data_IF_526896636466
#
_entry.id   IF_526896636466
#
_cell.length_a   1.000
_cell.length_b   1.000
_cell.length_c   1.000
_cell.angle_alpha   90.00
_cell.angle_beta   90.00
_cell.angle_gamma   90.00
#
_symmetry.space_group_name_H-M   'P 1'
#
loop_
_entity.id
_entity.type
_entity.pdbx_description
1 polymer ?
#
# COMPACT_ATOMS: atom_id res chain seq x y z
N UNK A 1 -18.45 -17.56 13.10
CA UNK A 1 -17.63 -17.01 14.37
C UNK A 1 -18.84 -15.37 14.35
N UNK A 2 -18.87 -15.40 15.46
CA UNK A 2 -20.42 -14.22 15.77
C UNK A 2 -19.63 -12.84 15.20
N UNK A 3 -20.02 -12.10 14.68
CA UNK A 3 -18.68 -10.22 14.20
C UNK A 3 -19.37 -9.75 15.25
N UNK A 4 -18.47 -9.07 15.28
CA UNK A 4 -18.47 -7.39 16.31
C UNK A 4 -19.52 -6.57 15.85
N UNK A 5 -20.24 -6.23 16.84
CA UNK A 5 -21.44 -5.40 16.40
C UNK A 5 -21.04 -3.47 16.35
N UNK A 6 -20.56 -3.41 15.07
CA UNK A 6 -19.85 -2.28 13.97
C UNK A 6 -20.70 -2.45 12.89
N UNK A 7 -21.13 -0.56 13.19
CA UNK A 7 -21.63 -0.29 11.72
C UNK A 7 -20.75 -0.12 10.57
N UNK A 8 -20.37 -1.15 9.80
CA UNK A 8 -19.87 -1.48 9.27
C UNK A 8 -19.49 -0.33 7.28
N UNK A 9 -21.03 0.02 7.69
CA UNK A 9 -21.52 1.08 6.18
C UNK A 9 -20.94 2.20 6.43
N UNK A 10 -20.44 2.66 7.56
CA UNK A 10 -20.07 4.29 8.35
C UNK A 10 -18.80 4.29 9.13
N UNK A 11 -17.90 3.07 8.71
CA UNK A 11 -16.52 3.05 9.49
C UNK A 11 -15.61 3.72 8.30
N UNK A 12 -14.75 4.48 8.46
CA UNK A 12 -14.37 5.50 7.66
C UNK A 12 -12.40 4.63 7.69
N UNK A 13 -11.34 5.74 7.37
CA UNK A 13 -10.01 4.90 7.48
C UNK A 13 -9.52 5.06 8.45
N UNK A 14 -10.27 5.41 9.69
CA UNK A 14 -9.53 5.92 10.79
C UNK A 14 -8.94 4.54 11.88
N UNK A 15 -8.43 4.46 13.08
CA UNK A 15 -8.12 3.79 13.78
C UNK A 15 -8.58 3.29 14.24
N UNK A 16 -9.39 2.06 14.60
CA UNK A 16 -10.05 1.56 15.38
C UNK A 16 -9.25 0.34 16.10
N UNK A 17 -9.03 -0.04 18.11
CA UNK A 17 -8.93 -0.91 18.43
C UNK A 17 -9.42 -2.48 18.30
N UNK A 18 -8.55 -3.60 17.75
CA UNK A 18 -9.30 -4.80 18.11
C UNK A 18 -8.14 -5.14 19.18
N UNK A 19 -8.85 -6.62 19.31
CA UNK A 19 -8.76 -7.53 20.44
C UNK A 19 -7.41 -7.87 20.66
N UNK A 20 -6.45 -8.41 19.73
CA UNK A 20 -4.92 -8.97 20.02
C UNK A 20 -3.78 -8.30 18.74
N UNK A 21 -2.94 -7.93 19.05
CA UNK A 21 -1.89 -7.97 18.16
C UNK A 21 -0.38 -8.89 18.41
N UNK A 22 0.52 -9.09 17.29
CA UNK A 22 1.51 -10.01 17.86
C UNK A 22 2.99 -8.90 17.75
N UNK A 23 3.38 -9.58 18.60
CA UNK A 23 4.47 -8.84 19.10
C UNK A 23 6.47 -9.61 18.55
N UNK A 24 7.45 -9.46 18.25
CA UNK A 24 8.26 -10.35 18.48
C UNK A 24 9.53 -9.45 18.79
N UNK A 25 10.52 -9.37 19.31
CA UNK A 25 11.54 -8.81 19.53
C UNK A 25 13.23 -9.65 19.15
N UNK A 26 13.68 -8.43 18.62
CA UNK A 26 15.12 -8.66 18.37
C UNK A 26 16.24 -8.48 19.58
N UNK A 27 17.01 -9.19 20.19
CA UNK A 27 17.64 -9.36 20.84
C UNK A 27 18.66 -10.27 21.46
N UNK A 28 19.98 -9.59 21.28
CA UNK A 28 21.46 -10.51 21.42
C UNK A 28 21.00 -11.36 19.82
N UNK A 29 21.04 -10.77 19.02
CA UNK A 29 21.12 -11.10 17.73
C UNK A 29 20.24 -12.25 17.53
N UNK A 30 19.32 -12.47 17.89
CA UNK A 30 18.18 -13.46 17.66
C UNK A 30 16.72 -12.88 17.64
N UNK A 31 15.64 -13.13 16.81
CA UNK A 31 14.19 -13.35 17.36
C UNK A 31 13.67 -13.58 18.24
N UNK A 32 12.98 -13.56 19.02
CA UNK A 32 12.23 -14.85 20.14
C UNK A 32 10.89 -15.34 19.43
N UNK A 33 10.20 -16.13 20.09
CA UNK A 33 9.07 -16.71 19.16
C UNK A 33 7.75 -15.96 18.91
N UNK A 34 7.92 -14.63 19.35
CA UNK A 34 6.60 -13.95 19.14
C UNK A 34 5.81 -14.21 19.92
N UNK A 35 4.33 -13.47 20.17
CA UNK A 35 3.07 -13.51 21.01
C UNK A 35 2.10 -13.11 20.50
N UNK A 36 0.69 -12.88 20.95
CA UNK A 36 -0.23 -12.71 20.38
C UNK A 36 -0.36 -11.97 22.17
N UNK A 37 -0.96 -10.59 22.44
CA UNK A 37 -0.60 -9.75 23.62
C UNK A 37 -2.50 -8.74 23.35
N UNK A 38 -2.50 -8.83 24.01
CA UNK A 38 -4.00 -7.59 24.12
C UNK A 38 -3.23 -6.17 24.06
N UNK A 39 -2.11 -5.60 25.11
CA UNK A 39 -1.33 -4.39 25.07
C UNK A 39 -0.88 -3.96 24.08
N UNK A 40 -1.37 -2.53 23.55
CA UNK A 40 -1.26 -1.44 22.42
C UNK A 40 -0.40 -0.64 22.32
N UNK A 41 0.20 -0.75 24.02
CA UNK A 41 1.38 0.58 23.81
C UNK A 41 2.83 -0.15 23.89
N UNK A 42 3.44 0.49 23.12
CA UNK A 42 4.92 0.44 23.01
C UNK A 42 5.83 1.44 24.26
N UNK A 43 6.68 0.57 25.06
CA UNK A 43 7.69 1.33 26.00
C UNK A 43 9.03 1.50 25.28
N UNK A 44 9.68 2.85 25.29
CA UNK A 44 10.73 2.80 24.87
C UNK A 44 11.74 3.69 25.35
N UNK A 45 12.91 3.66 24.97
CA UNK A 45 13.68 4.62 25.35
C UNK A 45 13.80 6.14 24.43
N UNK A 46 13.62 7.04 25.08
CA UNK A 46 13.61 8.36 24.34
C UNK A 46 14.97 8.67 23.46
N UNK A 47 15.98 8.07 23.15
CA UNK A 47 16.94 7.75 22.55
C UNK A 47 17.02 6.48 21.51
N UNK A 48 15.49 5.99 21.61
CA UNK A 48 15.36 4.70 20.56
C UNK A 48 15.82 5.19 19.08
N UNK A 49 16.38 4.25 18.37
CA UNK A 49 16.55 4.44 17.23
C UNK A 49 15.61 5.03 16.01
N UNK A 50 14.15 4.55 15.93
CA UNK A 50 13.09 5.09 15.59
C UNK A 50 12.73 6.59 16.00
N UNK A 51 12.73 6.57 17.15
CA UNK A 51 12.88 8.20 17.14
C UNK A 51 14.09 9.40 16.58
N UNK A 52 15.28 8.76 16.85
CA UNK A 52 16.21 9.83 16.59
C UNK A 52 16.47 9.98 14.73
N UNK A 53 15.84 8.50 14.54
CA UNK A 53 16.90 8.51 13.06
C UNK A 53 15.34 7.78 12.39
N UNK A 54 14.37 7.93 12.10
CA UNK A 54 13.05 6.92 11.51
C UNK A 54 13.82 5.86 11.70
N UNK A 55 14.73 4.73 12.27
CA UNK A 55 14.89 3.56 11.65
C UNK A 55 13.56 2.74 11.77
N UNK A 56 12.65 2.50 10.98
CA UNK A 56 11.85 1.74 10.30
C UNK A 56 11.20 1.67 9.54
N UNK A 57 10.54 0.34 8.86
CA UNK A 57 10.30 -0.03 7.96
C UNK A 57 8.12 -0.82 8.16
N UNK A 58 7.66 -0.65 7.30
CA UNK A 58 6.26 -1.10 7.30
C UNK A 58 5.50 -1.36 6.43
N UNK A 59 4.57 -2.56 6.51
CA UNK A 59 3.38 -3.31 5.63
C UNK A 59 1.90 -2.68 5.36
N UNK A 60 1.11 -2.87 4.69
CA UNK A 60 -0.16 -2.82 4.45
C UNK A 60 -0.60 -4.03 3.59
N UNK A 61 -2.04 -4.57 4.31
CA UNK A 61 -2.43 -5.52 3.50
C UNK A 61 -3.84 -5.70 4.05
N UNK A 62 -4.68 -6.29 3.22
CA UNK A 62 -5.95 -6.58 3.42
C UNK A 62 -6.08 -7.78 3.91
N UNK A 63 -7.46 -7.90 5.13
CA UNK A 63 -8.12 -9.42 5.32
C UNK A 63 -9.64 -9.31 4.65
N UNK A 64 -9.92 -10.24 4.45
CA UNK A 64 -11.37 -10.34 3.25
C UNK A 64 -11.82 -11.49 3.88
N UNK A 65 -13.72 -11.10 4.14
CA UNK A 65 -14.59 -11.86 4.10
C UNK A 65 -14.86 -12.23 2.33
N UNK A 66 -14.78 -13.69 2.38
CA UNK A 66 -15.05 -14.36 0.78
C UNK A 66 -17.02 -14.65 1.16
N UNK A 67 -17.68 -14.69 -0.39
CA UNK A 67 -18.62 -15.22 -0.48
C UNK A 67 -19.22 -16.24 0.16
N UNK A 68 -18.33 -17.32 0.32
CA UNK A 68 -18.42 -18.51 0.98
C UNK A 68 -18.01 -18.99 2.81
N UNK A 69 -17.72 -17.32 2.82
CA UNK A 69 -17.75 -16.90 4.29
C UNK A 69 -16.19 -17.49 5.13
N UNK A 70 -15.48 -17.55 4.53
CA UNK A 70 -14.02 -17.81 4.47
C UNK A 70 -13.02 -16.17 4.91
N UNK A 71 -12.47 -16.16 5.70
CA UNK A 71 -11.11 -15.34 6.14
C UNK A 71 -10.25 -15.17 4.91
N UNK A 72 -9.95 -14.53 4.09
CA UNK A 72 -8.60 -14.78 3.42
C UNK A 72 -7.87 -13.48 3.67
N UNK A 73 -6.11 -13.80 2.83
CA UNK A 73 -5.65 -11.60 2.93
C UNK A 73 -5.05 -12.30 1.41
N UNK A 74 -4.32 -11.52 0.72
CA UNK A 74 -4.10 -11.15 -0.61
C UNK A 74 -2.31 -11.31 -0.80
N UNK A 75 -1.84 -12.44 -1.23
CA UNK A 75 -0.23 -12.51 -1.45
C UNK A 75 0.25 -11.99 0.07
N UNK A 76 0.50 -12.10 0.88
CA UNK A 76 1.46 -11.75 2.39
C UNK A 76 2.22 -12.32 1.80
N UNK A 77 2.93 -13.43 0.92
CA UNK A 77 4.60 -13.55 0.58
C UNK A 77 4.98 -12.36 0.34
N UNK A 78 4.52 -11.69 -0.47
CA UNK A 78 5.14 -10.47 -1.22
C UNK A 78 5.14 -9.56 -0.45
N UNK A 79 4.51 -9.13 0.17
CA UNK A 79 4.62 -8.05 1.76
C UNK A 79 5.79 -8.77 2.64
N UNK A 80 5.82 -9.82 2.63
CA UNK A 80 7.01 -10.54 3.64
C UNK A 80 8.67 -9.94 3.13
N UNK A 81 8.45 -10.47 1.68
CA UNK A 81 9.49 -10.26 0.65
C UNK A 81 10.12 -8.96 0.75
N UNK A 82 8.91 -8.20 0.78
CA UNK A 82 9.43 -6.48 0.46
C UNK A 82 9.49 -6.06 1.84
N UNK A 83 9.34 -6.43 3.05
CA UNK A 83 9.47 -5.90 4.32
C UNK A 83 11.19 -6.52 4.20
N UNK A 84 11.77 -7.68 4.30
CA UNK A 84 12.77 -7.83 3.82
C UNK A 84 13.44 -7.29 3.40
N UNK A 85 13.34 -6.82 2.24
CA UNK A 85 14.14 -6.01 1.10
C UNK A 85 14.13 -4.86 2.22
N UNK A 86 13.50 -3.79 2.36
CA UNK A 86 13.24 -3.07 3.03
C UNK A 86 13.82 -3.02 4.16
N UNK A 87 13.83 -3.87 5.05
CA UNK A 87 14.64 -3.95 6.35
C UNK A 87 16.17 -3.96 5.96
N UNK A 88 16.48 -5.06 5.46
CA UNK A 88 18.05 -4.83 4.56
C UNK A 88 18.83 -3.58 4.10
N UNK A 89 17.79 -2.82 3.46
CA UNK A 89 18.06 -1.47 3.16
C UNK A 89 18.84 -0.68 4.21
N UNK A 90 17.51 -0.65 5.40
CA UNK A 90 17.99 0.18 6.59
C UNK A 90 18.67 -0.20 7.73
N UNK A 91 19.66 -1.33 7.49
CA UNK A 91 20.43 -2.10 8.18
C UNK A 91 19.23 -2.81 9.32
N UNK A 92 18.59 -3.15 8.96
CA UNK A 92 17.62 -3.53 10.37
C UNK A 92 17.69 -5.29 10.35
N UNK A 93 17.73 -6.33 11.51
CA UNK A 93 17.66 -7.55 11.17
C UNK A 93 16.85 -7.78 10.40
N UNK A 94 16.61 -8.89 9.10
CA UNK A 94 15.14 -9.82 8.40
C UNK A 94 14.09 -10.32 9.50
N UNK A 95 13.42 -9.87 9.58
CA UNK A 95 12.19 -10.88 9.95
C UNK A 95 11.81 -12.59 9.04
N UNK A 96 11.86 -13.28 9.39
CA UNK A 96 11.90 -14.32 8.68
C UNK A 96 10.36 -14.32 7.80
N UNK A 97 10.53 -14.74 6.49
CA UNK A 97 9.28 -14.60 6.06
C UNK A 97 8.62 -15.62 5.78
N UNK A 98 8.26 -16.67 6.61
CA UNK A 98 7.33 -17.73 6.92
C UNK A 98 6.90 -17.77 7.98
N UNK A 99 7.57 -16.78 9.22
CA UNK A 99 7.00 -16.57 10.31
C UNK A 99 6.10 -14.67 10.20
N UNK A 100 6.89 -14.07 9.03
CA UNK A 100 6.04 -13.09 8.85
C UNK A 100 4.29 -13.47 8.07
N UNK A 101 4.47 -14.18 7.45
CA UNK A 101 2.91 -14.67 7.36
C UNK A 101 2.59 -15.52 8.24
N UNK A 102 3.01 -16.00 9.42
CA UNK A 102 2.25 -17.06 10.51
C UNK A 102 1.61 -15.92 11.32
N UNK A 103 2.61 -14.87 11.63
CA UNK A 103 1.90 -13.29 13.02
C UNK A 103 0.88 -13.09 11.56
N UNK A 104 0.91 -12.63 10.61
CA UNK A 104 -0.73 -12.54 10.05
C UNK A 104 -1.43 -13.15 10.03
N UNK A 105 -1.47 -14.56 10.01
CA UNK A 105 -2.37 -15.78 10.22
C UNK A 105 -2.84 -15.58 11.79
N UNK A 106 -2.09 -15.11 12.58
CA UNK A 106 -2.63 -15.47 14.10
C UNK A 106 -3.65 -14.20 14.17
N UNK A 107 -2.92 -12.72 13.88
CA UNK A 107 -3.81 -11.57 14.58
C UNK A 107 -5.01 -11.71 13.53
N UNK A 108 -5.04 -12.17 12.14
CA UNK A 108 -5.91 -12.00 11.82
C UNK A 108 -6.99 -12.76 12.31
N UNK A 109 -7.05 -14.37 12.58
CA UNK A 109 -7.44 -15.08 13.21
C UNK A 109 -7.78 -14.80 14.20
N UNK A 110 -7.18 -14.30 15.31
CA UNK A 110 -7.67 -13.82 16.54
C UNK A 110 -8.23 -12.75 16.60
N UNK A 111 -8.29 -11.83 15.39
CA UNK A 111 -9.41 -11.07 15.16
C UNK A 111 -10.66 -11.22 14.02
N UNK A 112 -11.08 -12.11 13.96
CA UNK A 112 -12.06 -12.72 13.52
C UNK A 112 -13.07 -11.88 13.09
N UNK A 113 -13.41 -11.92 14.40
CA UNK A 113 -15.05 -11.05 14.81
C UNK A 113 -14.57 -9.28 14.24
N UNK A 114 -13.40 -8.68 13.89
CA UNK A 114 -13.34 -7.44 13.29
C UNK A 114 -13.46 -7.39 12.01
N UNK A 115 -12.99 -8.74 11.55
CA UNK A 115 -12.90 -8.87 9.89
C UNK A 115 -14.69 -8.14 9.03
N UNK A 116 -15.18 -7.08 8.60
CA UNK A 116 -16.11 -7.16 8.06
C UNK A 116 -16.97 -8.18 7.44
N UNK A 117 -18.39 -8.49 7.54
CA UNK A 117 -18.85 -9.22 6.80
C UNK A 117 -18.88 -8.91 4.95
N UNK A 118 -18.72 -10.16 4.38
CA UNK A 118 -19.10 -9.99 2.69
C UNK A 118 -20.31 -8.99 2.78
N UNK A 119 -19.86 -8.25 1.20
CA UNK A 119 -20.38 -7.39 0.38
C UNK A 119 -20.72 -5.93 1.28
N UNK A 120 -20.16 -5.71 2.39
CA UNK A 120 -20.11 -4.85 3.42
C UNK A 120 -19.19 -3.65 2.63
N UNK A 121 -18.25 -3.71 1.61
CA UNK A 121 -17.43 -2.66 1.43
C UNK A 121 -16.75 -2.68 1.77
N UNK A 122 -16.53 -3.09 3.48
CA UNK A 122 -15.19 -2.61 4.19
C UNK A 122 -14.38 -4.36 4.51
N UNK A 123 -13.42 -3.91 5.18
CA UNK A 123 -12.06 -4.77 5.13
C UNK A 123 -11.68 -4.91 6.60
N UNK A 124 -10.68 -5.49 6.84
CA UNK A 124 -9.54 -5.86 8.10
C UNK A 124 -8.36 -5.07 7.16
N UNK A 125 -7.74 -3.93 7.86
CA UNK A 125 -6.71 -3.29 7.61
C UNK A 125 -5.68 -3.98 8.25
N UNK A 126 -4.16 -4.67 7.92
CA UNK A 126 -3.58 -5.21 8.68
C UNK A 126 -2.52 -4.44 8.51
N UNK A 127 -1.46 -4.04 9.72
CA UNK A 127 -0.46 -3.25 9.71
C UNK A 127 0.96 -4.00 10.45
N UNK A 128 1.75 -4.53 9.45
CA UNK A 128 3.03 -5.47 10.08
C UNK A 128 3.83 -3.71 10.02
N UNK A 129 4.53 -3.82 11.18
CA UNK A 129 5.95 -2.96 11.01
C UNK A 129 7.00 -3.37 12.11
N UNK A 130 7.99 -2.72 11.96
CA UNK A 130 9.00 -3.29 12.67
C UNK A 130 10.19 -1.93 13.01
N UNK A 131 10.51 -1.63 13.75
CA UNK A 131 11.68 -0.53 14.06
C UNK A 131 12.94 -0.86 15.11
N UNK A 132 14.06 -0.08 15.35
CA UNK A 132 14.46 0.05 16.34
C UNK A 132 14.41 0.53 17.79
N UNK A 133 14.51 -0.15 18.78
CA UNK A 133 13.92 0.14 20.30
C UNK A 133 15.06 0.40 20.87
N UNK A 134 16.60 -0.03 20.66
CA UNK A 134 17.17 -0.13 21.77
C UNK A 134 17.78 2.03 21.62
N UNK A 135 18.27 1.93 22.80
CA UNK A 135 18.93 3.67 22.69
C UNK A 135 20.63 4.03 21.60
N UNK A 136 19.90 4.72 21.27
CA UNK A 136 21.38 5.13 20.01
C UNK A 136 21.09 6.75 19.87
N UNK A 137 22.63 7.37 19.74
CA UNK A 137 22.73 8.55 20.17
C UNK A 137 23.66 8.74 18.76
N UNK A 138 24.30 7.40 18.70
CA UNK A 138 25.27 8.32 16.89
C UNK A 138 24.58 7.36 16.43
N UNK A 139 24.64 8.14 15.39
CA UNK A 139 24.30 7.82 13.60
C UNK A 139 24.70 6.22 13.53
N UNK A 140 24.26 5.10 14.01
CA UNK A 140 24.59 3.26 13.51
C UNK A 140 23.04 3.07 13.59
N UNK A 141 23.09 1.65 13.14
CA UNK A 141 22.12 0.49 13.20
C UNK A 141 21.67 0.74 15.25
N UNK A 142 20.22 0.67 15.67
CA UNK A 142 20.10 -0.18 16.88
C UNK A 142 19.92 -1.29 16.85
N UNK A 143 20.31 -1.77 18.24
CA UNK A 143 21.02 -3.24 18.63
C UNK A 143 19.66 -4.04 18.99
N UNK A 144 18.63 -3.43 19.31
CA UNK A 144 17.16 -4.36 19.43
C UNK A 144 16.56 -3.84 18.86
N UNK A 145 15.26 -4.83 18.66
CA UNK A 145 14.47 -4.43 17.15
C UNK A 145 13.06 -4.71 18.04
N UNK A 146 12.27 -4.09 17.79
CA UNK A 146 10.56 -5.31 17.65
C UNK A 146 10.13 -5.07 16.43
N UNK A 147 9.20 -6.25 16.03
CA UNK A 147 8.63 -6.25 14.79
C UNK A 147 6.97 -6.91 15.59
N UNK A 148 5.97 -6.33 15.14
CA UNK A 148 4.98 -6.16 15.56
C UNK A 148 4.06 -5.76 13.93
N UNK A 149 2.32 -6.74 14.96
CA UNK A 149 1.19 -6.50 13.55
C UNK A 149 0.41 -6.00 14.56
N UNK A 150 -0.48 -5.27 14.26
CA UNK A 150 -2.13 -4.72 14.33
C UNK A 150 -2.79 -4.80 12.89
N UNK A 151 -4.48 -4.82 13.46
CA UNK A 151 -4.99 -4.90 12.58
C UNK A 151 -6.35 -4.34 13.00
N UNK A 152 -6.94 -3.22 11.91
CA UNK A 152 -8.31 -2.49 12.18
C UNK A 152 -9.00 -2.51 11.02
N UNK A 153 -10.52 -2.70 11.77
CA UNK A 153 -11.62 -2.66 10.35
C UNK A 153 -11.57 -0.75 10.18
N UNK A 154 -11.46 -0.95 8.50
CA UNK A 154 -11.77 -0.15 7.83
C UNK A 154 -13.08 0.15 6.66
N UNK A 155 -13.00 1.21 6.66
CA UNK A 155 -14.48 1.47 5.05
C UNK A 155 -14.22 0.96 3.92
N UNK A 156 -15.12 1.00 3.04
CA UNK A 156 -14.70 1.35 1.74
C UNK A 156 -13.74 2.69 1.31
N UNK A 157 -12.94 2.65 0.60
CA UNK A 157 -12.16 4.01 0.42
C UNK A 157 -13.08 4.77 -0.41
N UNK A 158 -13.99 4.30 -0.91
CA UNK A 158 -14.60 4.84 -2.01
C UNK A 158 -16.18 5.21 -1.12
N UNK A 159 -16.41 5.97 -0.57
CA UNK A 159 -17.78 6.51 0.09
C UNK A 159 -18.64 7.01 -1.42
N UNK A 160 -19.50 5.97 -2.14
CA UNK A 160 -20.86 6.19 -3.31
C UNK A 160 -20.04 6.33 -4.37
N UNK A 161 -18.80 5.31 -4.65
CA UNK A 161 -18.20 4.99 -5.55
C UNK A 161 -16.62 5.42 -5.88
N UNK A 162 -16.10 5.11 -7.41
CA UNK A 162 -14.91 5.40 -7.33
C UNK A 162 -15.11 6.86 -8.35
N UNK A 163 -14.68 7.85 -7.66
CA UNK A 163 -14.71 9.10 -8.80
C UNK A 163 -13.37 9.41 -9.07
N UNK A 164 -13.15 10.11 -9.91
CA UNK A 164 -11.85 10.84 -10.85
C UNK A 164 -11.39 11.71 -9.71
N UNK A 165 -10.13 11.98 -9.43
CA UNK A 165 -9.44 12.39 -8.71
C UNK A 165 -8.53 13.55 -9.90
N UNK A 166 -8.70 14.58 -9.12
CA UNK A 166 -7.66 15.64 -9.76
C UNK A 166 -6.19 16.18 -8.83
N UNK A 167 -4.92 15.60 -9.69
CA UNK A 167 -3.50 15.78 -8.90
C UNK A 167 -2.53 16.58 -9.48
N UNK A 168 -2.03 17.07 -8.60
CA UNK A 168 -0.76 18.24 -8.49
C UNK A 168 0.36 17.74 -9.09
N UNK A 169 0.78 18.25 -10.13
CA UNK A 169 2.66 18.01 -10.43
C UNK A 169 3.23 18.37 -9.08
N UNK A 170 3.92 17.60 -8.28
CA UNK A 170 5.61 18.14 -6.71
C UNK A 170 6.19 19.35 -7.68
N UNK A 171 6.63 20.00 -7.18
CA UNK A 171 8.00 20.40 -7.04
C UNK A 171 8.61 20.21 -5.85
N UNK A 172 8.54 19.51 -5.20
CA UNK A 172 9.32 18.46 -4.19
C UNK A 172 9.69 17.55 -5.14
N UNK A 173 10.57 16.65 -4.45
CA UNK A 173 11.20 15.33 -4.74
C UNK A 173 10.51 14.24 -3.91
N UNK A 174 10.30 13.45 -3.88
CA UNK A 174 9.96 11.99 -2.96
C UNK A 174 11.24 11.40 -2.30
N UNK A 175 12.09 11.15 -3.24
CA UNK A 175 13.16 10.12 -3.14
C UNK A 175 14.51 10.49 -4.04
N UNK A 176 15.09 10.84 -3.45
CA UNK A 176 16.75 10.82 -4.26
C UNK A 176 16.96 9.58 -5.14
N UNK A 177 17.70 10.04 -6.41
CA UNK A 177 18.29 9.11 -7.30
C UNK A 177 18.24 7.55 -7.10
N UNK A 178 19.60 7.47 -5.84
CA UNK A 178 19.86 6.47 -5.34
C UNK A 178 19.34 6.30 -3.57
N UNK A 179 18.72 6.81 -3.41
CA UNK A 179 17.69 6.99 -2.21
C UNK A 179 17.28 5.43 -1.31
N UNK A 180 16.02 6.19 -1.08
CA UNK A 180 15.23 5.34 -0.34
C UNK A 180 14.08 4.61 -1.00
N UNK A 181 13.59 5.25 -2.03
CA UNK A 181 12.36 5.99 -2.66
C UNK A 181 11.72 4.08 -2.92
N UNK A 182 12.54 3.14 -2.92
CA UNK A 182 11.77 1.93 -3.06
C UNK A 182 11.49 0.87 -2.03
N UNK A 183 12.21 1.42 -0.61
CA UNK A 183 11.79 0.92 0.43
C UNK A 183 10.42 1.67 0.99
N UNK A 184 9.68 0.82 1.59
CA UNK A 184 8.70 1.01 2.64
C UNK A 184 8.82 1.56 3.91
N UNK A 185 9.54 2.61 3.40
CA UNK A 185 9.86 3.06 5.32
C UNK A 185 8.72 4.57 5.79
N UNK A 186 9.27 4.70 6.85
CA UNK A 186 8.14 5.86 7.23
C UNK A 186 8.88 7.05 7.15
N UNK A 187 10.11 7.34 6.74
CA UNK A 187 10.96 8.33 6.66
C UNK A 187 10.45 8.87 4.99
N UNK A 188 10.11 8.09 4.16
CA UNK A 188 9.45 8.49 2.54
C UNK A 188 8.18 9.23 2.78
N UNK A 189 7.32 8.72 3.59
CA UNK A 189 6.15 9.07 3.90
C UNK A 189 5.94 10.42 4.86
N UNK A 190 6.94 10.30 5.56
CA UNK A 190 7.29 11.68 5.97
C UNK A 190 7.37 12.90 5.33
N UNK A 191 8.47 12.86 4.46
CA UNK A 191 9.25 13.44 3.85
C UNK A 191 7.71 14.12 2.67
N UNK A 192 6.79 12.82 2.12
CA UNK A 192 5.89 13.61 1.38
C UNK A 192 4.38 14.10 1.97
N UNK A 193 4.56 14.79 3.72
CA UNK A 193 3.22 15.16 4.12
C UNK A 193 3.29 16.70 3.40
N UNK A 194 4.69 17.35 3.72
CA UNK A 194 4.63 18.77 2.97
C UNK A 194 3.58 18.76 1.52
N UNK A 195 3.99 18.02 1.01
CA UNK A 195 4.06 18.05 -0.61
C UNK A 195 1.81 17.81 -0.77
N UNK A 196 1.85 16.54 -0.02
CA UNK A 196 0.19 16.60 0.20
C UNK A 196 -0.74 17.49 0.53
N UNK A 197 -0.56 18.06 1.99
CA UNK A 197 -0.92 18.93 2.28
C UNK A 197 -1.02 20.31 1.55
N UNK A 198 -0.23 20.52 1.06
CA UNK A 198 -0.34 22.20 0.06
C UNK A 198 -1.20 21.94 -1.29
N UNK A 199 -0.91 20.53 -1.63
CA UNK A 199 -1.61 20.17 -2.99
C UNK A 199 -3.39 20.23 -2.45
N UNK A 200 -3.92 19.90 -1.25
CA UNK A 200 -5.05 19.66 -0.87
C UNK A 200 -5.74 21.24 -0.43
N UNK A 201 -4.39 21.74 0.43
CA UNK A 201 -5.12 23.16 0.42
C UNK A 201 -5.15 24.41 -0.75
N UNK A 202 -4.57 23.32 -1.77
CA UNK A 202 -4.33 24.18 -3.09
C UNK A 202 -6.19 23.63 -4.40
N UNK A 203 -6.42 22.39 -3.07
CA UNK A 203 -7.79 21.99 -3.90
C UNK A 203 -7.88 20.95 -4.48
N UNK A 204 -6.42 20.35 -4.66
CA UNK A 204 -5.87 18.93 -5.16
C UNK A 204 -6.57 17.91 -4.34
N UNK A 205 -6.71 16.65 -4.95
CA UNK A 205 -6.83 15.33 -4.82
C UNK A 205 -5.72 14.35 -3.46
N UNK A 206 -4.18 14.80 -4.58
CA UNK A 206 -3.12 14.26 -4.45
C UNK A 206 -2.25 14.69 -5.02
N UNK A 207 -1.03 14.63 -4.86
CA UNK A 207 0.28 14.65 -5.68
C UNK A 207 0.94 13.85 -6.84
N UNK A 208 1.37 14.42 -7.56
CA UNK A 208 2.31 13.79 -8.43
C UNK A 208 4.21 14.05 -8.13
N UNK A 209 4.78 12.99 -7.95
CA UNK A 209 6.64 13.06 -8.02
C UNK A 209 6.70 12.89 -9.51
N UNK A 210 8.01 13.28 -10.09
CA UNK A 210 8.76 13.35 -11.18
C UNK A 210 10.42 12.83 -10.56
N UNK A 211 11.35 12.33 -11.44
CA UNK A 211 12.24 11.92 -11.07
C UNK A 211 13.04 13.36 -10.89
N UNK A 212 13.83 12.92 -9.74
CA UNK A 212 14.56 13.74 -8.67
C UNK A 212 15.94 14.18 -9.73
N UNK A 213 16.03 13.47 -10.66
CA UNK A 213 17.26 13.88 -11.18
C UNK A 213 17.51 14.89 -12.83
N UNK A 214 16.07 14.56 -13.57
CA UNK A 214 15.48 15.47 -14.71
C UNK A 214 14.47 16.27 -14.56
N UNK A 215 13.44 15.51 -13.57
CA UNK A 215 12.22 15.98 -13.31
C UNK A 215 11.26 16.29 -14.93
N UNK A 216 11.55 15.08 -15.57
CA UNK A 216 10.90 15.23 -16.64
C UNK A 216 10.31 13.55 -17.23
N UNK A 217 10.34 12.89 -15.76
CA UNK A 217 9.78 10.95 -15.92
C UNK A 217 8.40 10.74 -14.30
N UNK A 218 7.31 10.43 -15.03
CA UNK A 218 6.62 10.11 -13.80
C UNK A 218 6.87 9.31 -12.82
N UNK A 219 7.17 9.17 -11.55
CA UNK A 219 7.21 8.11 -10.68
C UNK A 219 6.04 7.47 -9.69
N UNK A 220 5.63 8.46 -8.95
CA UNK A 220 4.66 7.87 -8.12
C UNK A 220 4.13 9.22 -7.46
N UNK A 221 2.90 8.56 -6.79
CA UNK A 221 2.38 9.23 -5.57
C UNK A 221 2.69 9.32 -4.06
N UNK A 222 2.47 10.35 -3.05
CA UNK A 222 2.69 9.22 -1.64
C UNK A 222 2.60 8.27 -1.32
N UNK A 223 1.85 7.81 -1.44
CA UNK A 223 1.24 6.33 -1.26
C UNK A 223 0.53 5.45 -2.52
N UNK A 224 1.02 6.17 -3.76
CA UNK A 224 0.45 5.06 -4.54
C UNK A 224 1.17 4.94 -5.89
N UNK A 225 0.91 4.10 -6.96
CA UNK A 225 1.89 4.08 -8.05
C UNK A 225 0.55 3.84 -9.35
N UNK A 226 1.17 4.69 -10.54
CA UNK A 226 0.34 5.04 -11.67
C UNK A 226 0.08 3.92 -12.09
N UNK A 227 -0.93 3.73 -12.80
CA UNK A 227 -1.18 2.85 -14.15
C UNK A 227 -2.00 3.89 -15.29
N UNK A 228 -1.07 3.56 -16.73
CA UNK A 228 -2.53 4.71 -17.71
C UNK A 228 -2.37 3.65 -18.45
N UNK A 229 -3.46 3.96 -19.16
CA UNK A 229 -3.69 2.86 -20.29
C UNK A 229 -3.54 3.89 -21.75
N UNK A 230 -3.14 3.97 -22.81
CA UNK A 230 -3.34 3.96 -24.66
C UNK A 230 -4.29 4.44 -24.99
N UNK A 231 -4.82 4.77 -25.75
CA UNK A 231 -5.78 4.77 -27.12
C UNK A 231 -6.11 3.70 -27.79
N UNK A 232 -4.91 2.53 -28.05
CA UNK A 232 -5.14 1.29 -28.15
C UNK A 232 -4.89 0.04 -27.08
N UNK A 233 -5.81 0.49 -25.90
CA UNK A 233 -6.48 0.10 -24.76
C UNK A 233 -4.61 -1.20 -24.22
N UNK A 234 -3.61 -0.59 -24.36
CA UNK A 234 -2.43 -0.88 -24.03
C UNK A 234 -2.36 -0.50 -21.99
N UNK A 235 -1.34 -1.26 -21.07
CA UNK A 235 -1.52 -0.73 -20.17
C UNK A 235 -0.12 -0.64 -19.59
N UNK A 236 0.45 0.45 -19.48
CA UNK A 236 1.64 1.28 -19.12
C UNK A 236 1.80 1.74 -17.54
N UNK A 237 3.05 1.05 -16.81
CA UNK A 237 3.04 1.45 -15.77
C UNK A 237 4.78 1.94 -15.54
N UNK A 238 4.99 3.52 -15.00
CA UNK A 238 6.45 3.79 -14.46
C UNK A 238 7.43 2.96 -13.88
N UNK A 239 8.35 2.34 -15.09
CA UNK A 239 9.75 1.90 -14.32
C UNK A 239 10.30 2.86 -13.62
N UNK A 240 11.14 3.25 -12.57
CA UNK A 240 11.95 3.41 -11.79
C UNK A 240 12.70 2.66 -10.43
N UNK A 241 13.83 2.87 -10.30
CA UNK A 241 14.36 2.79 -9.31
C UNK A 241 14.19 3.48 -7.82
N UNK A 242 13.21 4.43 -7.91
CA UNK A 242 13.03 5.04 -6.64
C UNK A 242 11.35 4.99 -6.12
N UNK A 243 10.49 4.52 -7.26
CA UNK A 243 9.53 4.23 -6.73
C UNK A 243 8.90 2.55 -5.72
N UNK A 244 8.26 2.12 -5.40
CA UNK A 244 8.11 1.57 -4.65
C UNK A 244 7.35 0.26 -5.00
N UNK A 245 7.94 -1.07 -5.01
CA UNK A 245 7.80 -1.83 -5.81
C UNK A 245 6.06 -2.59 -5.43
N UNK A 246 4.99 -1.39 -5.91
CA UNK A 246 3.75 -2.49 -5.52
C UNK A 246 3.15 -3.62 -5.80
N UNK A 247 2.87 -4.56 -4.98
CA UNK A 247 1.93 -5.68 -5.15
C UNK A 247 0.72 -5.73 -5.86
N UNK A 248 -0.01 -4.69 -5.54
CA UNK A 248 -1.12 -4.03 -6.17
C UNK A 248 -0.85 -4.08 -7.55
N UNK A 249 0.08 -2.95 -8.25
CA UNK A 249 0.66 -2.59 -9.24
C UNK A 249 1.10 -4.19 -10.69
N UNK A 250 1.98 -4.57 -9.45
CA UNK A 250 2.43 -6.06 -9.96
C UNK A 250 1.60 -6.98 -10.64
N UNK A 251 0.10 -6.80 -9.63
CA UNK A 251 -1.18 -7.84 -10.21
C UNK A 251 -1.84 -7.67 -10.52
N UNK A 252 -2.01 -6.06 -11.06
CA UNK A 252 -2.98 -5.39 -11.96
C UNK A 252 -2.26 -5.95 -13.55
N UNK A 253 -0.71 -5.24 -13.55
CA UNK A 253 -0.08 -5.96 -14.65
C UNK A 253 -0.74 -7.72 -14.81
N UNK A 254 -0.61 -8.28 -14.37
CA UNK A 254 -0.94 -9.73 -14.48
C UNK A 254 -2.05 -10.36 -14.96
N UNK A 255 -3.16 -9.67 -14.13
CA UNK A 255 -4.34 -9.22 -14.32
C UNK A 255 -4.60 -8.98 -15.92
N UNK A 256 -3.80 -8.04 -16.37
CA UNK A 256 -4.01 -7.55 -17.93
C UNK A 256 -3.79 -8.05 -18.51
N UNK A 257 -2.72 -8.73 -18.93
CA UNK A 257 -2.51 -9.94 -19.46
C UNK A 257 -3.22 -11.40 -19.39
N UNK A 258 -3.11 -11.83 -18.42
CA UNK A 258 -3.65 -13.23 -18.16
C UNK A 258 -5.24 -13.32 -18.38
N UNK A 259 -6.01 -12.15 -18.09
CA UNK A 259 -7.20 -12.32 -17.75
C UNK A 259 -8.03 -11.44 -18.60
N UNK A 260 -7.54 -10.54 -19.49
CA UNK A 260 -8.03 -9.33 -20.19
C UNK A 260 -7.55 -9.42 -21.39
N UNK A 261 -6.37 -10.01 -21.81
CA UNK A 261 -5.71 -10.46 -22.95
C UNK A 261 -5.28 -9.19 -23.62
N UNK A 262 -4.72 -8.29 -22.70
CA UNK A 262 -4.19 -6.67 -22.56
C UNK A 262 -2.51 -6.69 -22.79
N UNK A 263 -1.90 -6.20 -23.90
CA UNK A 263 -0.42 -5.58 -23.88
C UNK A 263 -0.09 -4.32 -22.43
N UNK A 264 0.97 -5.01 -21.92
CA UNK A 264 1.52 -4.83 -20.95
C UNK A 264 3.18 -4.11 -21.00
N UNK A 265 3.35 -2.59 -20.87
CA UNK A 265 4.52 -1.99 -20.90
C UNK A 265 4.74 -1.36 -19.67
N UNK A 266 6.30 -1.77 -18.89
CA UNK A 266 6.87 -1.39 -17.87
C UNK A 266 7.90 -0.78 -18.15
N UNK A 267 7.74 0.49 -18.58
CA UNK A 267 8.95 1.88 -18.88
C UNK A 267 8.77 3.11 -18.11
N UNK A 268 9.83 3.58 -18.82
CA UNK A 268 10.06 5.24 -18.34
C UNK A 268 8.38 6.08 -19.09
N UNK A 269 7.68 6.58 -18.70
CA UNK A 269 6.54 7.49 -18.99
C UNK A 269 6.97 9.28 -18.32
N UNK A 270 6.90 9.75 -19.63
CA UNK A 270 7.75 10.84 -19.35
C UNK A 270 6.03 12.09 -19.18
N UNK A 271 6.33 12.85 -18.76
CA UNK A 271 5.57 14.23 -18.02
C UNK A 271 4.65 14.90 -19.56
N UNK A 272 5.51 14.64 -20.51
CA UNK A 272 5.20 15.14 -21.96
C UNK A 272 3.88 14.45 -22.50
N UNK A 273 4.39 13.09 -22.19
CA UNK A 273 3.30 12.42 -23.13
C UNK A 273 2.16 11.84 -22.69
N UNK A 274 2.29 12.15 -21.01
CA UNK A 274 0.60 11.79 -20.30
C UNK A 274 -1.12 12.30 -20.46
N UNK A 275 -0.58 13.03 -21.97
CA UNK A 275 -2.21 13.52 -23.38
C UNK A 275 -2.07 12.80 -23.71
N UNK A 276 -1.26 11.93 -24.13
CA UNK A 276 -1.51 10.97 -25.13
C UNK A 276 -1.82 9.45 -24.86
N UNK A 277 -2.42 9.49 -23.55
CA UNK A 277 -2.92 8.76 -22.63
C UNK A 277 -4.77 8.44 -22.87
N UNK A 278 -5.48 7.55 -22.96
CA UNK A 278 -6.88 7.61 -22.82
C UNK A 278 -7.12 7.41 -21.22
N UNK A 279 -6.38 6.63 -20.43
CA UNK A 279 -7.05 6.37 -19.19
C UNK A 279 -5.81 6.71 -17.85
N UNK A 280 -6.01 6.93 -17.01
CA UNK A 280 -4.93 7.08 -15.70
C UNK A 280 -5.56 6.38 -14.21
N UNK A 281 -4.98 5.83 -13.56
CA UNK A 281 -5.39 5.09 -12.60
C UNK A 281 -4.10 5.69 -11.26
N UNK A 282 -4.65 5.58 -10.03
CA UNK A 282 -3.53 4.95 -8.99
C UNK A 282 -3.66 4.08 -8.42
N UNK A 283 -2.72 2.75 -8.32
CA UNK A 283 -3.07 1.83 -7.95
C UNK A 283 -2.06 1.18 -6.54
N UNK A 284 -2.64 1.27 -5.50
CA UNK A 284 -2.03 0.73 -3.88
C UNK A 284 -3.41 -0.50 -3.17
N UNK A 285 -2.93 -0.92 -2.18
CA UNK A 285 -3.64 -1.41 -1.31
C UNK A 285 -4.94 -0.99 -0.53
N UNK A 286 -4.93 0.29 -0.63
CA UNK A 286 -6.19 1.33 -0.07
C UNK A 286 -7.39 1.08 -0.83
N UNK A 287 -7.44 1.46 -1.90
CA UNK A 287 -7.91 1.77 -3.31
C UNK A 287 -8.33 0.60 -4.43
N UNK A 288 -7.37 -0.20 -4.37
CA UNK A 288 -6.58 -1.17 -5.72
C UNK A 288 -6.63 -0.06 -6.54
N UNK A 289 -7.80 0.57 -7.14
CA UNK A 289 -7.77 1.60 -8.46
C UNK A 289 -8.52 2.86 -7.91
N UNK A 290 -7.61 4.00 -7.95
CA UNK A 290 -8.39 5.24 -7.81
C UNK A 290 -8.22 6.20 -9.19
N UNK A 291 -9.33 6.43 -9.75
CA UNK A 291 -9.24 6.79 -11.01
C UNK A 291 -9.02 8.34 -10.99
N UNK A 292 -8.19 8.52 -12.07
CA UNK A 292 -7.13 10.21 -11.95
C UNK A 292 -8.41 10.56 -13.74
N UNK A 293 -8.73 11.69 -13.41
CA UNK A 293 -9.39 12.47 -14.17
C UNK A 293 -8.54 13.61 -15.24
N UNK A 294 -8.14 14.21 -14.06
CA UNK A 294 -6.61 15.21 -14.47
C UNK A 294 -5.61 15.15 -13.57
N UNK A 295 -4.81 15.62 -14.43
CA UNK A 295 -3.15 15.92 -13.92
C UNK A 295 -3.16 17.67 -13.95
N UNK A 296 -2.87 18.34 -13.32
CA UNK A 296 -2.68 19.55 -13.41
C UNK A 296 -0.73 20.18 -12.72
N UNK A 297 0.24 20.36 -14.21
CA UNK A 297 1.06 20.98 -14.01
C UNK A 297 1.51 22.19 -14.36
N UNK A 298 1.54 22.62 -13.38
CA UNK A 298 1.78 24.63 -13.15
C UNK A 298 1.02 25.52 -14.11
N UNK A 299 -0.44 25.02 -13.49
CA UNK A 299 -1.66 25.17 -14.15
C UNK A 299 -1.72 25.06 -15.70
N UNK A 300 -0.91 24.37 -16.54
CA UNK A 300 -1.72 23.56 -17.66
C UNK A 300 -2.46 22.14 -17.14
N UNK A 301 -3.77 22.05 -17.13
CA UNK A 301 -4.31 20.52 -17.35
C UNK A 301 -4.04 19.65 -18.07
N UNK A 302 -3.87 18.65 -17.90
CA UNK A 302 -4.06 16.86 -18.66
C UNK A 302 -4.95 16.23 -18.29
N UNK A 303 -6.03 16.37 -19.16
CA UNK A 303 -6.97 15.93 -18.82
C UNK A 303 -7.17 14.79 -19.74
N UNK A 304 -7.58 13.36 -19.24
CA UNK A 304 -8.16 11.81 -19.76
C UNK A 304 -9.19 11.85 -20.05
N UNK A 305 -9.33 11.49 -21.50
CA UNK A 305 -10.27 10.79 -22.24
C UNK A 305 -11.81 10.30 -21.42
N UNK A 306 -11.20 9.44 -20.55
CA UNK A 306 -11.70 9.01 -19.32
C UNK A 306 -12.98 9.95 -19.11
N UNK A 307 -12.08 11.18 -18.74
CA UNK A 307 -12.86 11.99 -17.95
C UNK A 307 -13.11 12.02 -16.13
N UNK A 308 -13.97 12.92 -15.73
CA UNK A 308 -14.31 13.46 -14.31
C UNK A 308 -15.20 12.91 -13.40
N UNK A 309 -16.30 11.97 -14.44
CA UNK A 309 -17.62 11.71 -13.92
C UNK A 309 -17.48 10.00 -13.55
N UNK A 310 -16.38 8.82 -14.45
CA UNK A 310 -16.36 7.57 -14.24
C UNK A 310 -15.15 7.04 -13.95
N UNK A 311 -14.74 6.20 -13.80
CA UNK A 311 -13.31 5.51 -14.03
C UNK A 311 -13.54 4.80 -15.75
N UNK A 312 -12.00 4.96 -15.95
CA UNK A 312 -11.93 4.42 -17.36
C UNK A 312 -12.50 3.33 -17.52
N UNK A 313 -12.77 2.98 -18.93
CA UNK A 313 -13.56 1.28 -19.09
C UNK A 313 -12.29 -0.18 -19.24
N UNK A 314 -11.13 0.59 -19.13
CA UNK A 314 -9.87 -1.13 -19.06
C UNK A 314 -9.26 -1.02 -17.56
N UNK A 315 -9.41 0.70 -16.62
CA UNK A 315 -9.05 0.72 -15.65
C UNK A 315 -10.19 -0.30 -14.56
N UNK A 316 -11.38 0.11 -14.62
CA UNK A 316 -12.81 -0.37 -14.47
C UNK A 316 -12.36 -2.05 -14.55
N UNK A 317 -12.28 -2.48 -15.62
CA UNK A 317 -12.31 -3.98 -16.18
C UNK A 317 -11.08 -4.79 -14.94
N UNK A 318 -9.85 -4.03 -14.76
CA UNK A 318 -8.85 -4.31 -13.77
C UNK A 318 -9.05 -4.24 -12.24
N UNK A 319 -9.61 -3.17 -11.95
CA UNK A 319 -10.35 -2.95 -10.68
C UNK A 319 -11.24 -3.86 -10.43
N UNK A 320 -12.45 -4.42 -11.23
CA UNK A 320 -13.33 -5.60 -11.37
C UNK A 320 -12.61 -6.96 -11.07
N UNK A 321 -12.15 -7.05 -11.91
CA UNK A 321 -10.91 -8.10 -12.16
C UNK A 321 -10.67 -8.60 -10.99
N UNK A 322 -9.68 -7.77 -10.41
CA UNK A 322 -8.50 -7.79 -9.25
C UNK A 322 -9.40 -7.70 -7.73
N UNK A 323 -10.43 -7.43 -8.05
CA UNK A 323 -11.24 -7.39 -6.71
C UNK A 323 -12.46 -8.42 -6.40
N UNK A 324 -12.59 -9.43 -7.77
CA UNK A 324 -13.13 -10.26 -7.73
C UNK A 324 -12.48 -11.95 -7.21
N UNK A 325 -11.06 -11.42 -7.44
CA UNK A 325 -10.06 -12.66 -7.55
C UNK A 325 -9.91 -12.31 -5.74
N UNK A 326 -9.68 -11.16 -5.51
CA UNK A 326 -9.86 -11.06 -3.54
C UNK A 326 -10.61 -11.35 -3.06
N UNK A 327 -11.75 -11.19 -3.68
CA UNK A 327 -13.28 -11.40 -2.75
C UNK A 327 -13.74 -13.14 -3.42
N UNK A 328 -12.74 -13.52 -4.01
CA UNK A 328 -12.97 -15.60 -4.61
C UNK A 328 -13.81 -15.58 -6.03
N UNK A 329 -14.72 -14.42 -6.61
CA UNK A 329 -15.44 -14.95 -7.00
C UNK A 329 -15.04 -14.85 -8.79
N UNK A 330 -13.40 -14.48 -8.63
CA UNK A 330 -12.62 -15.24 -9.86
C UNK A 330 -11.89 -16.15 -9.17
N UNK A 331 -11.51 -17.11 -10.35
CA UNK A 331 -10.47 -17.69 -9.87
C UNK A 331 -9.11 -17.39 -9.95
N UNK A 332 -8.05 -17.05 -8.51
CA UNK A 332 -7.30 -17.13 -8.30
C UNK A 332 -5.73 -17.80 -9.11
N UNK A 333 -5.13 -16.96 -9.46
CA UNK A 333 -3.48 -17.68 -9.77
C UNK A 333 -3.59 -18.36 -8.45
N UNK A 334 -2.42 -19.68 -8.59
CA UNK A 334 -1.88 -20.20 -7.12
C UNK A 334 -0.69 -19.51 -6.44
N UNK A 335 -1.15 -19.58 -5.34
CA UNK A 335 -0.45 -18.72 -4.12
C UNK A 335 -1.17 -17.39 -4.07
N UNK A 336 -2.23 -16.79 -4.50
CA UNK A 336 -2.52 -15.33 -4.78
C UNK A 336 -3.26 -15.35 -3.32
N UNK A 337 -4.20 -16.25 -3.38
CA UNK A 337 -5.22 -16.19 -1.96
C UNK A 337 -4.09 -17.07 -0.97
N UNK A 338 -4.17 -16.58 0.17
CA UNK A 338 -3.58 -17.45 1.55
C UNK A 338 -5.27 -17.34 2.45
N UNK A 339 -5.59 -18.68 2.41
CA UNK A 339 -6.96 -18.85 3.65
C UNK A 339 -6.01 -19.05 5.27
N UNK A 340 -7.13 -17.94 5.98
CA UNK A 340 -6.89 -18.01 7.47
C UNK A 340 -7.97 -18.99 8.13
N UNK A 341 -9.17 -18.57 7.85
CA UNK A 341 -9.98 -19.70 8.13
C UNK A 341 -11.39 -19.70 7.69
#
# INVERSE_FOLDING_TARGET
>A
MEKKNIDWSNIGFGYMRTDKRYVSNFKNGAWDEGTLTSDDQITISECAGVLQYAQTCFEGMKAYTTEDGHIVTFRPDLNAARMADSAARLEMPVFPEDRFVDAIKQVVKANAAYVPPYGSGATLYVRPYMFGSSAVIGVKPAEEYQFRVFATPVGSYFKGGAKPITIKVSDFDRAAPHGTGHVKAGLNYAMSLHAIVTAHEEGYDENMYLDAATRTKVEETGGANFIFVTKDNKVVTPKSSTILPSITRRSLMYVAEHYLGLEVEEREVYLDELGDFAECGLCGTAAVISPVGKIVDHGKEICFPSGMEEMGPVTKKLYETLTGIQMGHIEAPEGWICKIC
#
